data_IF_066051743674
#
_entry.id   IF_066051743674
#
_cell.length_a   1.000
_cell.length_b   1.000
_cell.length_c   1.000
_cell.angle_alpha   90.00
_cell.angle_beta   90.00
_cell.angle_gamma   90.00
#
_symmetry.space_group_name_H-M   'P 1'
#
loop_
_entity.id
_entity.type
_entity.pdbx_description
1 polymer ?
#
# COMPACT_ATOMS: atom_id res chain seq x y z
N UNK A 1 1.30 -8.11 28.62
CA UNK A 1 2.34 -8.69 27.35
C UNK A 1 2.57 -7.40 26.19
N UNK A 2 3.32 -6.59 26.21
CA UNK A 2 3.64 -5.88 25.31
C UNK A 2 4.05 -6.36 23.57
N UNK A 3 2.99 -6.45 23.16
CA UNK A 3 2.82 -6.80 21.63
C UNK A 3 4.25 -6.21 20.92
N UNK A 4 4.93 -6.62 20.02
CA UNK A 4 6.15 -6.71 19.75
C UNK A 4 5.57 -5.12 18.87
N UNK A 5 6.35 -4.02 19.06
CA UNK A 5 5.84 -2.52 18.89
C UNK A 5 6.97 -2.27 17.26
N UNK A 6 7.59 -3.11 16.75
CA UNK A 6 8.52 -3.05 16.02
C UNK A 6 8.32 -4.50 14.50
N UNK A 7 8.19 -3.45 12.90
CA UNK A 7 8.95 -4.96 12.40
C UNK A 7 9.60 -5.40 12.24
N UNK A 8 10.08 -6.73 11.68
CA UNK A 8 11.05 -7.12 11.05
C UNK A 8 12.27 -6.54 10.47
N UNK A 9 12.20 -4.98 10.36
CA UNK A 9 12.98 -4.16 9.58
C UNK A 9 13.03 -3.08 11.15
N UNK A 10 13.06 -3.15 12.17
CA UNK A 10 13.10 -2.50 13.88
C UNK A 10 12.30 -1.53 13.66
N UNK A 11 11.30 -1.08 11.99
CA UNK A 11 10.57 0.25 12.66
C UNK A 11 9.01 -0.42 13.77
N UNK A 12 8.45 0.73 14.04
CA UNK A 12 7.21 0.42 14.64
C UNK A 12 5.84 0.10 13.65
N UNK A 13 5.06 -0.23 14.10
CA UNK A 13 3.92 -1.08 13.15
C UNK A 13 2.97 0.31 13.78
N UNK A 14 2.74 0.88 12.59
CA UNK A 14 1.48 1.85 12.50
C UNK A 14 0.17 1.50 13.07
N UNK A 15 -0.68 2.44 13.94
CA UNK A 15 -1.86 1.74 14.44
C UNK A 15 -3.33 2.41 14.43
N UNK A 16 -4.17 1.82 14.29
CA UNK A 16 -5.30 2.89 14.52
C UNK A 16 -5.70 3.72 15.83
N UNK A 17 -5.75 4.88 15.44
CA UNK A 17 -5.79 5.91 16.97
C UNK A 17 -4.54 6.27 16.99
N UNK A 18 -2.85 5.86 16.92
CA UNK A 18 -2.18 6.57 17.22
C UNK A 18 -1.62 7.38 15.70
N UNK A 19 -0.74 8.34 15.96
CA UNK A 19 -0.02 9.10 14.98
C UNK A 19 0.67 8.30 13.87
N UNK A 20 -0.07 8.57 12.84
CA UNK A 20 0.34 8.11 11.87
C UNK A 20 1.89 8.37 10.83
N UNK A 21 2.70 7.26 11.13
CA UNK A 21 4.29 7.84 10.67
C UNK A 21 4.60 8.45 9.06
N UNK A 22 5.54 9.30 8.50
CA UNK A 22 5.61 9.12 7.68
C UNK A 22 6.09 8.15 6.61
N UNK A 23 5.84 8.49 5.46
CA UNK A 23 5.25 7.36 3.89
C UNK A 23 7.22 7.02 3.88
N UNK A 24 7.58 6.13 3.65
CA UNK A 24 9.22 6.10 3.33
C UNK A 24 8.97 6.01 1.71
N UNK A 25 9.76 7.06 1.35
CA UNK A 25 9.48 7.36 -0.19
C UNK A 25 10.65 7.40 -0.73
N UNK A 26 10.61 6.67 -1.45
CA UNK A 26 12.44 6.46 -2.66
C UNK A 26 12.18 7.72 -3.40
N UNK A 27 11.31 8.06 -4.37
CA UNK A 27 11.06 8.56 -5.29
C UNK A 27 9.69 9.11 -5.57
N UNK A 28 9.70 10.40 -5.86
CA UNK A 28 8.29 11.23 -6.31
C UNK A 28 8.53 11.11 -7.80
N UNK A 29 7.51 10.54 -7.98
CA UNK A 29 7.27 10.59 -10.41
C UNK A 29 5.95 11.48 -10.72
N UNK A 30 5.48 12.20 -9.38
CA UNK A 30 4.52 13.10 -9.88
C UNK A 30 3.72 13.77 -8.57
N UNK A 31 3.74 14.99 -9.14
CA UNK A 31 3.28 16.66 -8.74
C UNK A 31 4.23 16.68 -7.56
N UNK A 32 4.10 17.80 -6.11
CA UNK A 32 4.96 18.04 -4.90
C UNK A 32 5.55 17.04 -4.53
N UNK A 33 6.27 16.70 -3.54
CA UNK A 33 7.40 16.03 -2.90
C UNK A 33 6.07 16.47 -1.58
N UNK A 34 5.71 15.30 -1.11
CA UNK A 34 4.86 15.95 0.16
C UNK A 34 4.99 15.15 1.71
N UNK A 35 4.54 15.14 2.47
CA UNK A 35 4.81 13.35 3.57
C UNK A 35 3.77 13.83 4.65
N UNK A 36 3.20 13.03 5.78
CA UNK A 36 2.23 12.64 6.65
C UNK A 36 2.22 13.92 7.32
N UNK A 37 2.82 14.19 7.93
CA UNK A 37 3.67 15.70 8.80
C UNK A 37 3.80 16.87 7.94
N UNK A 38 3.13 17.09 6.89
CA UNK A 38 3.18 17.97 6.28
C UNK A 38 2.10 18.73 5.83
N UNK A 39 1.20 17.56 5.80
CA UNK A 39 -0.48 17.40 5.36
C UNK A 39 -1.57 17.94 6.99
N UNK A 40 -0.81 18.58 7.59
CA UNK A 40 -1.80 19.18 8.70
C UNK A 40 -2.95 19.59 8.51
N UNK A 41 -4.05 19.20 8.95
CA UNK A 41 -5.07 20.18 8.84
C UNK A 41 -5.82 19.76 7.63
N UNK A 42 -5.44 18.69 6.83
CA UNK A 42 -6.19 17.53 6.21
C UNK A 42 -6.24 16.19 6.30
N UNK A 43 -7.53 15.66 5.48
CA UNK A 43 -7.94 14.52 6.19
C UNK A 43 -6.81 13.91 4.95
N UNK A 44 -5.98 12.75 5.23
CA UNK A 44 -5.03 12.15 4.06
C UNK A 44 -5.64 10.87 3.23
N UNK A 45 -5.99 10.41 2.27
CA UNK A 45 -5.89 9.09 1.81
C UNK A 45 -4.85 8.82 0.82
N UNK A 46 -3.75 7.55 1.83
CA UNK A 46 -3.00 7.00 0.89
C UNK A 46 -3.31 6.21 0.06
N UNK A 47 -3.46 5.83 -1.48
CA UNK A 47 -3.43 4.64 -1.70
C UNK A 47 -2.43 3.99 -2.10
N UNK A 48 -2.35 3.04 -1.75
CA UNK A 48 -1.38 2.08 -1.90
C UNK A 48 -1.28 0.72 -2.90
N UNK A 49 -0.74 0.96 -3.96
CA UNK A 49 -0.69 -0.11 -5.09
C UNK A 49 0.50 -0.49 -6.36
N UNK A 50 0.44 -1.54 -6.79
CA UNK A 50 1.42 -1.79 -7.66
C UNK A 50 0.89 -1.80 -9.31
N UNK A 51 1.93 -1.40 -9.54
CA UNK A 51 2.06 -1.41 -11.46
C UNK A 51 1.57 -2.44 -11.70
N UNK A 52 1.88 -3.61 -11.48
CA UNK A 52 1.25 -5.27 -11.97
C UNK A 52 0.25 -5.63 -11.11
N UNK A 53 -0.64 -4.48 -10.80
CA UNK A 53 -1.80 -5.60 -9.66
C UNK A 53 -3.33 -4.65 -10.31
N UNK A 54 -3.82 -6.17 -11.12
CA UNK A 54 -4.82 -5.83 -12.12
C UNK A 54 -6.27 -4.93 -10.74
N UNK A 55 -6.61 -5.54 -9.77
CA UNK A 55 -7.32 -5.27 -8.69
C UNK A 55 -6.74 -3.53 -8.34
N UNK A 56 -5.96 -2.54 -8.24
CA UNK A 56 -5.37 -1.67 -8.00
C UNK A 56 -5.86 -0.99 -9.16
N UNK A 57 -6.07 -1.32 -10.29
CA UNK A 57 -6.69 -0.06 -11.73
C UNK A 57 -7.63 -0.23 -11.63
N UNK A 58 -8.33 -1.75 -11.60
CA UNK A 58 -10.26 -2.01 -11.52
C UNK A 58 -11.18 -1.28 -10.49
N UNK A 59 -10.32 -0.95 -8.69
CA UNK A 59 -10.50 -0.69 -7.98
C UNK A 59 -10.06 0.46 -7.89
N UNK A 60 -8.93 0.24 -6.83
CA UNK A 60 -8.52 1.39 -5.80
C UNK A 60 -7.87 2.65 -6.15
N UNK A 61 -7.38 2.90 -7.38
CA UNK A 61 -7.23 3.85 -7.92
C UNK A 61 -8.14 4.84 -9.00
N UNK A 62 -9.04 3.82 -8.98
CA UNK A 62 -10.12 4.77 -9.52
C UNK A 62 -11.30 5.53 -8.10
N UNK A 63 -11.13 4.63 -7.60
CA UNK A 63 -12.14 4.97 -6.22
C UNK A 63 -11.11 6.60 -5.73
N UNK A 64 -9.60 6.07 -5.35
CA UNK A 64 -8.66 7.11 -5.08
C UNK A 64 -9.28 8.41 -5.95
N UNK A 65 -9.25 8.13 -7.52
CA UNK A 65 -9.39 9.58 -8.00
C UNK A 65 -10.90 9.67 -7.89
N UNK A 66 -11.78 9.33 -7.68
CA UNK A 66 -13.61 9.99 -7.19
C UNK A 66 -13.26 10.43 -5.75
N UNK A 67 -12.45 10.09 -4.60
CA UNK A 67 -12.40 11.26 -3.74
C UNK A 67 -11.57 12.51 -3.74
N UNK A 68 -10.56 12.52 -4.31
CA UNK A 68 -9.64 13.17 -5.00
C UNK A 68 -10.11 14.23 -5.23
N UNK A 69 -11.48 13.80 -6.18
CA UNK A 69 -12.33 15.07 -7.13
C UNK A 69 -13.84 15.43 -6.37
N UNK A 70 -14.17 14.75 -5.67
CA UNK A 70 -15.39 14.64 -4.52
C UNK A 70 -15.10 15.84 -3.60
N UNK A 71 -13.77 15.69 -2.65
CA UNK A 71 -13.45 15.98 -1.45
C UNK A 71 -12.04 16.92 -1.82
N UNK A 72 -11.32 16.93 -2.60
CA UNK A 72 -10.20 17.50 -2.48
C UNK A 72 -9.87 19.00 -2.25
N UNK A 73 -11.32 19.70 -2.68
CA UNK A 73 -11.91 21.12 -2.00
C UNK A 73 -11.95 21.08 -0.94
N UNK A 74 -12.70 20.48 -0.02
CA UNK A 74 -12.87 20.41 1.33
C UNK A 74 -11.68 19.92 2.36
N UNK A 75 -10.30 19.83 1.70
CA UNK A 75 -9.44 19.27 2.71
C UNK A 75 -9.13 18.28 2.37
N UNK A 76 -9.55 16.96 1.61
CA UNK A 76 -8.81 15.94 1.54
C UNK A 76 -7.68 15.88 0.36
N UNK A 77 -6.78 15.48 1.08
CA UNK A 77 -4.91 15.25 0.41
C UNK A 77 -5.06 13.33 -0.02
N UNK A 78 -5.17 13.80 -1.26
CA UNK A 78 -4.53 12.04 -1.65
C UNK A 78 -3.35 11.86 -2.56
N UNK A 79 -2.88 10.82 -2.09
CA UNK A 79 -1.19 10.16 -2.33
C UNK A 79 -1.56 8.82 -3.01
N UNK A 80 -0.65 8.80 -4.29
CA UNK A 80 -0.55 7.24 -4.18
C UNK A 80 1.22 6.88 -4.29
N UNK A 81 1.05 6.20 -3.56
CA UNK A 81 2.15 5.18 -3.31
C UNK A 81 2.32 3.96 -4.05
N UNK A 82 2.87 3.54 -4.81
CA UNK A 82 3.34 2.31 -5.78
C UNK A 82 4.60 1.87 -4.89
N UNK A 83 4.02 0.47 -4.71
CA UNK A 83 5.27 -0.42 -3.80
C UNK A 83 5.70 -1.50 -4.91
N UNK A 84 6.25 -2.78 -4.24
CA UNK A 84 6.11 -4.33 -4.85
C UNK A 84 6.95 -4.95 -3.42
N UNK A 85 5.70 -5.69 -2.84
CA UNK A 85 6.11 -7.08 -2.06
C UNK A 85 6.24 -8.25 -2.70
N UNK A 86 5.57 -8.33 -4.03
CA UNK A 86 6.19 -9.28 -5.01
C UNK A 86 6.26 -8.94 -6.19
N UNK A 87 6.52 -9.82 -7.54
CA UNK A 87 6.90 -9.50 -8.71
C UNK A 87 7.64 -8.24 -9.14
N UNK A 88 8.55 -8.08 -8.06
CA UNK A 88 9.94 -7.58 -8.31
C UNK A 88 10.86 -7.04 -9.60
N UNK A 89 10.57 -7.73 -10.36
CA UNK A 89 11.06 -7.76 -11.75
C UNK A 89 9.78 -6.68 -12.88
N UNK A 90 8.61 -6.75 -12.44
CA UNK A 90 7.39 -5.65 -12.79
C UNK A 90 7.25 -4.53 -12.09
N UNK A 91 6.96 -4.53 -10.71
CA UNK A 91 6.91 -3.72 -9.72
C UNK A 91 8.25 -2.64 -9.71
N UNK A 92 8.70 -1.64 -10.48
CA UNK A 92 9.89 -1.08 -10.66
C UNK A 92 9.34 0.25 -10.74
N UNK A 93 10.78 1.36 -10.17
CA UNK A 93 10.29 2.67 -10.73
C UNK A 93 10.22 2.73 -11.84
N UNK A 94 10.95 2.52 -12.91
CA UNK A 94 10.72 2.61 -14.37
C UNK A 94 9.23 2.10 -14.81
N UNK A 95 8.67 1.58 -14.39
CA UNK A 95 7.45 0.91 -14.77
C UNK A 95 6.24 1.99 -14.29
N UNK A 96 6.60 2.23 -13.04
CA UNK A 96 6.07 3.53 -12.00
C UNK A 96 5.89 4.86 -13.68
N UNK A 97 7.31 5.21 -13.68
CA UNK A 97 7.44 6.58 -14.60
C UNK A 97 7.08 5.85 -15.52
N UNK A 98 6.99 4.92 -16.20
CA UNK A 98 6.20 4.41 -17.43
C UNK A 98 4.91 5.15 -17.41
N UNK A 99 4.13 4.65 -16.46
CA UNK A 99 2.57 4.59 -16.48
C UNK A 99 2.46 6.56 -16.59
N UNK A 100 3.14 7.28 -15.38
CA UNK A 100 2.83 8.58 -15.39
C UNK A 100 3.19 9.12 -16.84
N UNK A 101 4.16 8.86 -17.57
CA UNK A 101 4.48 9.58 -18.64
C UNK A 101 3.34 9.03 -20.02
N UNK A 102 3.23 8.52 -19.94
CA UNK A 102 2.83 7.15 -21.28
C UNK A 102 1.16 7.20 -21.02
N UNK A 103 0.86 7.02 -19.70
CA UNK A 103 -0.54 6.16 -19.57
C UNK A 103 -0.44 4.53 -19.71
N UNK A 104 1.04 3.66 -20.57
CA UNK A 104 1.17 2.71 -20.60
C UNK A 104 0.68 2.11 -19.14
N UNK A 105 0.11 0.77 -18.86
CA UNK A 105 0.34 -0.09 -18.16
C UNK A 105 0.77 -1.58 -18.54
N UNK A 106 1.35 -2.57 -17.32
CA UNK A 106 2.58 -3.47 -18.23
C UNK A 106 1.90 -4.98 -17.01
N UNK A 107 2.13 -6.00 -17.89
CA UNK A 107 1.63 -7.07 -16.92
C UNK A 107 0.39 -7.36 -17.09
N UNK A 108 0.19 -8.41 -15.87
CA UNK A 108 -1.38 -8.96 -15.51
C UNK A 108 -1.99 -7.66 -15.63
N UNK A 109 -2.00 -6.62 -15.39
CA UNK A 109 -3.02 -5.51 -15.12
C UNK A 109 -3.08 -5.12 -16.48
N UNK A 110 -2.09 -4.88 -17.66
CA UNK A 110 -2.31 -4.66 -19.32
C UNK A 110 -2.86 -5.92 -20.13
N UNK A 111 -2.76 -7.14 -19.00
CA UNK A 111 -3.81 -8.22 -19.97
C UNK A 111 -4.95 -8.00 -19.28
N UNK A 112 -5.40 -7.69 -18.26
CA UNK A 112 -7.02 -7.84 -17.25
C UNK A 112 -7.59 -7.06 -17.78
N UNK A 113 -7.34 -5.67 -17.58
CA UNK A 113 -7.60 -4.63 -18.43
C UNK A 113 -8.26 -4.19 -19.86
N UNK A 114 -7.21 -5.06 -21.07
CA UNK A 114 -7.70 -5.67 -22.65
C UNK A 114 -8.37 -6.38 -22.25
N UNK A 115 -8.71 -7.44 -21.40
CA UNK A 115 -9.80 -8.42 -21.21
C UNK A 115 -10.98 -8.07 -21.31
N UNK A 116 -11.26 -6.44 -20.01
CA UNK A 116 -12.14 -6.11 -20.01
C UNK A 116 -12.54 -4.98 -20.47
N UNK A 117 -11.89 -4.37 -21.83
CA UNK A 117 -12.01 -3.28 -22.66
C UNK A 117 -11.89 -2.01 -22.22
N UNK A 118 -11.15 -1.87 -21.36
CA UNK A 118 -10.75 -0.59 -20.31
C UNK A 118 -9.58 0.03 -20.00
N UNK A 119 -8.84 -0.31 -21.71
CA UNK A 119 -8.34 0.89 -22.32
C UNK A 119 -8.27 1.26 -23.26
N UNK A 120 -7.78 2.12 -23.74
CA UNK A 120 -7.57 2.75 -25.07
C UNK A 120 -6.74 1.93 -26.27
N UNK A 121 -7.09 2.09 -27.34
CA UNK A 121 -6.76 1.22 -28.35
C UNK A 121 -5.11 1.35 -28.95
N UNK A 122 -4.67 2.55 -28.08
CA UNK A 122 -3.29 2.03 -28.40
C UNK A 122 -2.74 1.61 -26.96
N UNK A 123 -3.62 1.06 -25.97
CA UNK A 123 -2.99 0.20 -24.94
C UNK A 123 -2.93 1.05 -23.33
N UNK A 124 -3.14 2.36 -23.65
CA UNK A 124 -2.70 3.35 -22.27
C UNK A 124 -4.48 3.22 -21.42
N UNK A 125 -3.94 4.43 -20.30
CA UNK A 125 -5.37 3.75 -19.49
C UNK A 125 -6.10 5.39 -20.35
N UNK A 126 -7.80 5.25 -19.91
CA UNK A 126 -8.69 5.89 -20.28
C UNK A 126 -8.24 7.35 -19.63
N UNK A 127 -7.66 7.35 -18.30
CA UNK A 127 -7.99 8.54 -17.31
C UNK A 127 -6.35 8.92 -17.15
N UNK A 128 -5.90 9.96 -16.61
CA UNK A 128 -5.01 10.12 -15.58
C UNK A 128 -4.87 10.13 -14.70
N UNK A 129 -4.17 9.73 -13.42
CA UNK A 129 -4.26 9.98 -11.91
C UNK A 129 -4.26 11.30 -11.43
N UNK A 130 -4.75 11.95 -10.95
CA UNK A 130 -4.72 13.21 -10.85
C UNK A 130 -3.93 13.99 -9.50
N UNK A 131 -3.70 13.08 -8.45
CA UNK A 131 -2.38 13.40 -7.35
C UNK A 131 -1.42 12.91 -7.54
N UNK A 132 -0.59 13.27 -6.38
CA UNK A 132 1.00 13.35 -6.72
C UNK A 132 0.91 11.79 -6.29
N UNK A 133 2.17 11.09 -7.03
CA UNK A 133 2.58 9.46 -7.12
C UNK A 133 4.10 9.33 -6.50
N UNK A 134 4.19 8.46 -6.23
CA UNK A 134 5.53 8.32 -5.18
C UNK A 134 5.95 6.80 -5.41
N UNK A 135 7.15 6.21 -5.16
CA UNK A 135 7.33 4.85 -4.98
C UNK A 135 7.86 4.37 -3.88
N UNK A 136 7.48 3.35 -2.70
CA UNK A 136 7.78 3.28 -1.93
C UNK A 136 9.21 2.49 -1.88
N UNK A 137 10.14 2.85 -0.41
CA UNK A 137 11.42 3.06 -0.42
C UNK A 137 11.59 1.28 -0.15
N UNK A 138 12.34 0.27 -0.82
CA UNK A 138 12.41 -0.41 -1.36
C UNK A 138 13.95 -1.05 -0.57
N UNK A 139 13.90 -2.31 0.07
CA UNK A 139 15.18 -2.18 1.06
C UNK A 139 15.62 -3.44 0.69
N UNK A 140 17.13 -3.80 -0.08
CA UNK A 140 17.18 -5.20 -0.22
C UNK A 140 17.74 -6.32 1.22
N UNK A 141 16.51 -7.55 1.01
CA UNK A 141 16.93 -8.63 1.87
C UNK A 141 18.65 -9.07 1.78
N UNK A 142 19.22 -9.45 2.65
CA UNK A 142 20.73 -9.67 2.99
C UNK A 142 20.40 -10.08 4.77
N UNK A 143 19.00 -10.47 4.93
CA UNK A 143 19.41 -10.49 6.67
C UNK A 143 18.87 -12.21 6.30
N UNK A 144 19.48 -13.06 7.56
CA UNK A 144 19.12 -14.45 7.51
C UNK A 144 17.52 -14.60 8.01
N UNK A 145 16.27 -15.48 7.67
CA UNK A 145 15.48 -14.71 8.71
C UNK A 145 15.31 -16.01 9.77
N UNK A 146 15.29 -15.44 10.68
CA UNK A 146 14.73 -16.10 11.98
C UNK A 146 13.51 -16.59 12.75
N UNK A 147 13.39 -17.41 13.40
CA UNK A 147 11.95 -18.03 13.86
C UNK A 147 11.43 -16.95 14.62
N UNK A 148 11.81 -16.22 15.33
CA UNK A 148 11.36 -14.31 15.79
C UNK A 148 11.11 -13.81 15.00
N UNK A 149 11.84 -13.58 13.62
CA UNK A 149 10.94 -12.44 12.33
C UNK A 149 9.64 -12.56 12.37
N UNK A 150 9.19 -14.52 12.11
CA UNK A 150 8.28 -15.23 11.38
C UNK A 150 7.12 -15.08 12.53
N UNK A 151 7.57 -15.69 13.86
CA UNK A 151 6.37 -15.06 14.55
C UNK A 151 6.10 -13.75 14.25
N UNK A 152 6.83 -12.83 14.46
CA UNK A 152 6.23 -11.42 15.44
C UNK A 152 5.40 -10.68 13.44
N UNK A 153 6.10 -11.80 12.42
CA UNK A 153 5.47 -11.38 10.99
C UNK A 153 4.10 -11.36 11.19
N UNK A 154 3.65 -12.90 11.82
CA UNK A 154 2.27 -13.82 11.74
C UNK A 154 1.63 -12.83 12.44
N UNK A 155 1.99 -12.30 14.37
CA UNK A 155 1.14 -12.07 14.99
C UNK A 155 0.53 -10.59 14.40
N UNK A 156 1.18 -9.60 14.23
CA UNK A 156 1.22 -8.68 13.55
C UNK A 156 -0.28 -8.24 12.72
N UNK A 157 -0.70 -9.61 11.81
CA UNK A 157 -1.26 -9.71 10.92
C UNK A 157 -2.11 -10.54 11.02
N UNK A 158 -2.03 -11.38 11.92
CA UNK A 158 -3.13 -12.22 12.32
C UNK A 158 -3.22 -12.51 14.16
N UNK A 159 -3.76 -11.48 14.72
CA UNK A 159 -3.98 -11.37 16.12
C UNK A 159 -4.35 -12.63 16.93
N UNK A 160 -5.23 -13.22 16.36
CA UNK A 160 -5.57 -14.53 16.67
C UNK A 160 -4.83 -15.84 16.67
N UNK A 161 -3.46 -15.58 16.43
CA UNK A 161 -2.56 -16.99 15.76
C UNK A 161 -2.82 -18.15 16.73
N UNK A 162 -2.61 -17.68 18.23
CA UNK A 162 -2.28 -18.17 19.44
C UNK A 162 -3.80 -19.26 19.72
N UNK A 163 -4.35 -18.93 19.37
CA UNK A 163 -5.69 -19.59 18.76
C UNK A 163 -5.85 -21.00 18.37
N UNK A 164 -4.96 -20.89 17.31
CA UNK A 164 -5.07 -22.06 15.99
C UNK A 164 -4.32 -22.97 16.83
N UNK A 165 -5.15 -24.07 16.02
CA UNK A 165 -4.22 -25.59 16.48
C UNK A 165 -2.82 -25.83 16.35
N UNK A 166 -2.19 -26.54 17.09
CA UNK A 166 -0.63 -26.59 16.30
C UNK A 166 -0.25 -27.06 15.07
N UNK A 167 -1.31 -27.69 14.28
CA UNK A 167 -1.07 -28.46 12.88
C UNK A 167 -1.07 -27.20 11.60
N UNK A 168 -1.89 -26.44 12.28
CA UNK A 168 -2.24 -24.81 11.68
C UNK A 168 -1.43 -23.55 11.75
N UNK A 169 -1.03 -23.76 12.80
CA UNK A 169 0.48 -22.96 13.54
C UNK A 169 1.62 -23.24 12.62
N UNK A 170 1.83 -24.73 12.56
CA UNK A 170 3.05 -25.10 12.20
C UNK A 170 2.97 -24.88 11.05
N UNK A 171 1.98 -24.87 9.84
CA UNK A 171 2.02 -24.70 8.53
C UNK A 171 1.46 -23.83 8.46
N UNK A 172 1.31 -22.33 8.88
CA UNK A 172 1.27 -21.05 9.10
C UNK A 172 2.76 -20.64 8.70
N UNK A 173 3.31 -20.94 9.95
CA UNK A 173 4.94 -20.51 10.23
C UNK A 173 5.87 -20.98 9.11
N UNK A 174 5.56 -22.36 8.59
CA UNK A 174 6.54 -22.70 7.43
C UNK A 174 6.36 -22.14 6.06
N UNK A 175 5.08 -21.33 5.84
CA UNK A 175 4.27 -20.72 4.58
C UNK A 175 5.35 -19.26 4.61
N UNK A 176 5.06 -18.53 6.05
CA UNK A 176 5.66 -17.24 6.36
C UNK A 176 7.05 -17.21 6.07
N UNK A 177 7.85 -18.25 6.51
CA UNK A 177 9.00 -18.40 6.24
C UNK A 177 9.85 -18.43 5.05
N UNK A 178 8.69 -19.51 4.09
CA UNK A 178 9.01 -19.38 2.73
C UNK A 178 8.99 -18.19 2.11
N UNK A 179 7.76 -17.47 2.12
CA UNK A 179 7.56 -16.14 1.80
C UNK A 179 8.38 -15.27 2.31
N UNK A 180 9.39 -15.50 3.69
CA UNK A 180 10.41 -14.45 3.89
C UNK A 180 11.03 -14.48 3.02
N UNK A 181 11.45 -15.42 3.09
CA UNK A 181 12.69 -16.21 2.42
C UNK A 181 12.85 -15.89 1.22
N UNK A 182 11.87 -15.21 0.60
CA UNK A 182 11.58 -15.53 -0.99
C UNK A 182 11.71 -14.40 -1.19
N UNK A 183 11.70 -13.19 -0.74
CA UNK A 183 11.41 -11.57 -0.66
C UNK A 183 13.19 -11.27 -0.86
N UNK A 184 12.76 -10.63 -2.41
CA UNK A 184 14.39 -9.92 -2.95
C UNK A 184 14.27 -8.77 -1.72
N UNK A 185 13.44 -8.01 -1.85
CA UNK A 185 13.43 -6.68 -0.95
C UNK A 185 12.12 -6.77 0.00
N UNK A 186 12.27 -5.21 1.15
CA UNK A 186 11.72 -5.13 1.81
C UNK A 186 11.01 -4.02 1.48
N UNK A 187 9.92 -3.46 0.90
CA UNK A 187 8.99 -2.65 0.87
C UNK A 187 8.62 -1.50 2.45
N UNK A 188 8.84 -0.46 2.81
CA UNK A 188 9.47 0.12 3.82
C UNK A 188 7.67 0.53 4.29
N UNK A 189 7.20 1.50 3.71
CA UNK A 189 6.10 1.97 3.87
C UNK A 189 5.20 1.00 4.45
N UNK A 190 4.95 -0.01 3.28
CA UNK A 190 3.86 -1.36 3.12
C UNK A 190 3.64 -2.28 4.76
N UNK A 191 5.31 -2.29 5.15
CA UNK A 191 5.32 -3.10 6.12
C UNK A 191 5.37 -2.40 7.72
N UNK A 192 5.64 -1.27 7.05
CA UNK A 192 5.48 -0.24 8.17
C UNK A 192 3.64 -0.07 8.82
N UNK A 193 3.45 -0.07 7.57
CA UNK A 193 1.63 0.04 7.81
C UNK A 193 1.35 -1.35 8.49
N UNK A 194 1.87 -2.62 8.06
CA UNK A 194 1.10 -3.79 8.45
C UNK A 194 0.42 -4.57 6.98
N UNK A 195 0.44 -3.76 5.46
CA UNK A 195 -0.43 -3.97 5.11
C UNK A 195 -0.98 -5.41 4.28
N UNK A 196 -1.60 -5.70 3.65
CA UNK A 196 -1.89 -7.43 3.35
C UNK A 196 -1.76 -7.85 1.90
N UNK A 197 -1.54 -6.81 1.41
CA UNK A 197 -1.22 -6.76 -0.49
C UNK A 197 -2.02 -4.96 -1.10
N UNK A 198 -2.27 -5.38 -2.18
CA UNK A 198 -2.72 -4.19 -2.57
C UNK A 198 -3.78 -4.36 -3.71
N UNK A 199 -4.60 -3.44 -4.11
CA UNK A 199 -4.92 -2.18 -3.37
C UNK A 199 -5.03 -1.62 -2.11
N UNK A 200 -4.56 -1.33 -1.69
CA UNK A 200 -4.61 -0.98 -0.11
C UNK A 200 -4.98 0.70 0.44
N UNK A 201 -5.67 1.22 0.81
CA UNK A 201 -6.01 2.55 1.35
C UNK A 201 -6.23 2.82 2.62
N UNK A 202 -5.04 4.05 2.90
CA UNK A 202 -4.57 4.20 4.26
C UNK A 202 -5.46 5.60 4.30
N UNK A 203 -5.88 5.49 5.68
CA UNK A 203 -6.87 6.79 6.09
C UNK A 203 -6.56 7.64 7.34
N UNK A 204 -6.12 9.05 7.33
CA UNK A 204 -5.29 9.72 7.96
C UNK A 204 -6.19 11.14 8.37
N UNK A 205 -6.29 11.54 9.66
CA UNK A 205 -7.36 12.54 9.87
C UNK A 205 -6.23 13.81 10.22
N UNK A 206 -7.10 14.97 10.29
CA UNK A 206 -6.37 16.42 10.09
C UNK A 206 -5.24 16.19 11.59
N UNK A 207 -5.34 15.61 12.51
CA UNK A 207 -4.41 15.80 13.37
C UNK A 207 -3.21 14.53 13.45
N UNK A 208 -3.02 14.01 12.08
CA UNK A 208 -2.08 13.33 11.85
C UNK A 208 -2.14 11.86 12.27
N UNK A 209 -3.46 11.73 12.89
CA UNK A 209 -3.76 9.83 13.62
C UNK A 209 -4.38 9.34 12.63
N UNK A 210 -3.87 7.71 12.54
CA UNK A 210 -4.53 7.12 11.73
C UNK A 210 -5.84 6.70 12.04
N UNK A 211 -6.06 6.80 10.92
CA UNK A 211 -7.88 6.52 11.25
C UNK A 211 -8.89 4.61 10.83
N UNK A 212 -7.86 4.66 9.72
CA UNK A 212 -8.10 3.58 8.68
C UNK A 212 -7.37 2.62 8.12
N UNK A 213 -7.52 1.66 7.83
CA UNK A 213 -6.41 0.99 7.04
C UNK A 213 -7.24 -0.52 6.26
N UNK A 214 -7.20 -0.38 4.97
CA UNK A 214 -8.15 -1.20 4.29
C UNK A 214 -7.32 -2.25 3.11
N UNK A 215 -7.70 -2.99 2.71
CA UNK A 215 -7.70 -4.05 1.87
C UNK A 215 -8.00 -4.63 0.59
N UNK A 216 -8.07 -4.73 -0.56
CA UNK A 216 -9.00 -4.63 -1.66
C UNK A 216 -10.09 -3.65 -2.07
N UNK A 217 -10.82 -3.93 -2.28
CA UNK A 217 -11.90 -3.35 -2.29
C UNK A 217 -12.82 -2.51 -1.50
N UNK A 218 -13.20 -1.70 -1.03
CA UNK A 218 -13.63 -1.03 0.21
C UNK A 218 -14.70 -0.02 -0.29
N UNK A 219 -15.92 -0.59 0.05
CA UNK A 219 -16.99 0.07 0.05
C UNK A 219 -17.38 1.22 0.75
N UNK A 220 -16.97 1.52 2.04
CA UNK A 220 -17.13 1.89 3.17
C UNK A 220 -16.40 3.01 2.98
N UNK A 221 -15.32 3.24 2.25
CA UNK A 221 -14.08 4.54 2.06
C UNK A 221 -14.47 6.11 2.23
N UNK A 222 -15.25 5.86 1.49
CA UNK A 222 -16.54 7.53 1.18
C UNK A 222 -16.72 7.79 2.71
N UNK A 223 -17.50 6.97 3.34
CA UNK A 223 -17.99 6.94 4.42
C UNK A 223 -16.75 7.81 5.50
N UNK A 224 -16.06 6.67 5.68
CA UNK A 224 -14.53 7.22 6.81
C UNK A 224 -14.47 8.40 6.15
N UNK A 225 -13.70 8.49 4.92
CA UNK A 225 -13.19 10.31 4.67
C UNK A 225 -14.36 11.28 4.72
N UNK A 226 -15.87 11.23 4.82
CA UNK A 226 -16.56 12.01 4.63
C UNK A 226 -16.75 12.50 6.15
N UNK A 227 -16.55 11.29 7.39
CA UNK A 227 -16.69 11.45 8.76
C UNK A 227 -15.90 12.01 9.71
N UNK A 228 -14.19 12.38 8.40
CA UNK A 228 -13.16 13.08 9.40
C UNK A 228 -13.34 14.75 8.74
N UNK A 229 -14.00 14.98 7.89
CA UNK A 229 -14.02 16.18 6.73
C UNK A 229 -14.71 17.82 8.01
#
# INVERSE_FOLDING_TARGET
>A
MILSRYTNTGYMVARIGEKAPNLKVSKWVQGLPTNIDKERDHVVLVEVFQVNCPGCFLYGLPKAIEIYRKYGKDGVRVIGLATAFEDFDKNTLENLELLVGTGKVIGETYRTLMQYSMLNSDGTLPYKIPFPLAMDMLVKNNSKITDEMVINYIEERIPDFHMYGDARRLLLIKRVREYLESKEYTPLTFEEYALQGTPSSIVIDRDGILRHVSFGYDEGLDNVVESLL
#
